data_IF_854412251856
#
_entry.id   IF_854412251856
#
_cell.length_a   1.000
_cell.length_b   1.000
_cell.length_c   1.000
_cell.angle_alpha   90.00
_cell.angle_beta   90.00
_cell.angle_gamma   90.00
#
_symmetry.space_group_name_H-M   'P 1'
#
loop_
_entity.id
_entity.type
_entity.pdbx_description
1 polymer ?
#
# COMPACT_ATOMS: atom_id res chain seq x y z
N UNK A 1 -29.75 -12.26 10.50
CA UNK A 1 -28.66 -11.55 10.97
C UNK A 1 -28.59 -10.57 12.13
N UNK A 2 -28.95 -9.36 12.52
CA UNK A 2 -28.73 -8.98 13.61
C UNK A 2 -28.41 -9.32 14.97
N UNK A 3 -29.31 -10.16 15.02
CA UNK A 3 -29.70 -11.10 16.56
C UNK A 3 -28.29 -12.07 16.56
N UNK A 4 -27.62 -12.20 15.38
CA UNK A 4 -26.08 -12.62 15.60
C UNK A 4 -25.07 -12.28 15.51
N UNK A 5 -24.93 -11.02 14.68
CA UNK A 5 -24.00 -10.13 14.71
C UNK A 5 -24.24 -9.24 16.63
N UNK A 6 -25.04 -9.40 17.12
CA UNK A 6 -24.93 -8.46 18.63
C UNK A 6 -24.41 -9.70 19.24
N UNK A 7 -24.36 -11.54 19.19
CA UNK A 7 -24.04 -12.38 19.89
C UNK A 7 -22.48 -12.51 20.06
N UNK A 8 -22.07 -12.05 18.60
CA UNK A 8 -20.65 -12.57 18.62
C UNK A 8 -19.81 -11.41 18.67
N UNK A 9 -20.14 -10.45 18.20
CA UNK A 9 -19.62 -9.05 19.14
C UNK A 9 -19.77 -8.32 20.31
N UNK A 10 -19.07 -7.27 20.82
CA UNK A 10 -18.80 -6.54 22.18
C UNK A 10 -19.90 -5.23 21.36
N UNK A 11 -20.66 -4.65 22.06
CA UNK A 11 -21.27 -3.76 22.02
C UNK A 11 -21.19 -2.65 23.06
N UNK A 12 -21.47 -1.03 22.73
CA UNK A 12 -21.56 0.07 23.62
C UNK A 12 -21.78 -0.26 25.38
N UNK A 13 -22.80 -0.58 24.81
CA UNK A 13 -23.96 -1.23 25.99
C UNK A 13 -23.37 -1.95 27.04
N UNK A 14 -22.66 -3.39 26.63
CA UNK A 14 -22.10 -3.71 27.05
C UNK A 14 -20.62 -3.61 27.45
N UNK A 15 -19.86 -2.59 27.33
CA UNK A 15 -18.59 -2.17 27.63
C UNK A 15 -18.53 -1.94 28.75
N UNK A 16 -19.46 -1.68 29.82
CA UNK A 16 -19.41 -0.99 31.05
C UNK A 16 -19.62 -2.20 31.98
N UNK A 17 -20.57 -3.73 31.39
CA UNK A 17 -20.31 -4.39 32.14
C UNK A 17 -18.98 -5.36 32.54
N UNK A 18 -18.25 -5.79 31.07
CA UNK A 18 -17.37 -6.00 30.80
C UNK A 18 -15.62 -5.97 31.65
N UNK A 19 -16.27 -4.22 31.96
CA UNK A 19 -15.37 -3.61 33.32
C UNK A 19 -13.42 -3.80 32.24
N UNK A 20 -13.39 -3.24 31.12
CA UNK A 20 -11.97 -3.34 30.44
C UNK A 20 -11.00 -3.36 31.30
N UNK A 21 -10.27 -4.98 31.40
CA UNK A 21 -9.26 -4.49 32.53
C UNK A 21 -7.28 -4.42 31.34
N UNK A 22 -7.82 -5.05 30.14
CA UNK A 22 -6.48 -4.52 29.39
C UNK A 22 -5.82 -2.96 29.21
N UNK A 23 -4.66 -2.96 29.68
CA UNK A 23 -4.40 -1.66 29.92
C UNK A 23 -4.18 -0.77 28.60
N UNK A 24 -3.92 -2.16 27.70
CA UNK A 24 -4.11 -1.04 25.94
C UNK A 24 -4.74 -2.08 25.03
N UNK A 25 -5.71 -1.39 24.61
CA UNK A 25 -6.92 -2.17 23.08
C UNK A 25 -6.22 -1.63 22.24
N UNK A 26 -5.98 -2.54 20.95
CA UNK A 26 -5.80 -2.32 19.32
C UNK A 26 -7.03 -2.78 18.93
N UNK A 27 -7.77 -1.57 18.42
CA UNK A 27 -9.58 -1.89 17.44
C UNK A 27 -8.77 -2.06 16.13
N UNK A 28 -8.35 -3.00 15.54
CA UNK A 28 -8.14 -3.54 13.66
C UNK A 28 -9.64 -3.48 13.19
N UNK A 29 -10.32 -2.66 13.01
CA UNK A 29 -11.79 -2.41 12.82
C UNK A 29 -11.79 -0.55 12.62
N UNK A 30 -12.95 -0.54 11.18
CA UNK A 30 -13.29 0.80 10.98
C UNK A 30 -14.05 1.66 11.73
N UNK A 31 -14.06 2.53 12.35
CA UNK A 31 -15.08 3.74 13.09
C UNK A 31 -15.21 2.82 14.54
N UNK A 32 -14.39 2.24 15.24
CA UNK A 32 -14.20 1.73 16.41
C UNK A 32 -13.28 2.99 17.57
N UNK A 33 -13.17 3.76 16.52
CA UNK A 33 -12.49 5.14 17.08
C UNK A 33 -13.20 6.37 16.80
N UNK A 34 -14.15 6.08 16.22
CA UNK A 34 -15.17 7.14 15.31
C UNK A 34 -15.50 8.43 16.56
N UNK A 35 -14.74 9.27 16.80
CA UNK A 35 -14.77 10.17 18.19
C UNK A 35 -15.98 11.27 17.68
N UNK A 36 -16.42 11.53 16.08
CA UNK A 36 -17.21 12.17 15.74
C UNK A 36 -18.72 12.15 16.55
N UNK A 37 -18.82 10.70 16.88
CA UNK A 37 -20.13 10.47 17.68
C UNK A 37 -20.24 10.79 19.13
N UNK A 38 -21.10 11.07 19.81
CA UNK A 38 -20.95 10.93 20.95
C UNK A 38 -20.35 9.76 22.24
N UNK A 39 -21.15 8.57 21.57
CA UNK A 39 -20.62 7.21 22.20
C UNK A 39 -19.68 6.22 20.77
N UNK A 40 -18.61 6.28 21.44
CA UNK A 40 -18.09 4.93 20.25
C UNK A 40 -17.25 4.06 21.39
N UNK A 41 -16.91 2.77 20.73
CA UNK A 41 -16.54 1.19 21.25
C UNK A 41 -14.79 2.17 22.19
N UNK A 42 -13.87 2.93 21.49
CA UNK A 42 -12.32 3.02 22.02
C UNK A 42 -12.75 3.98 23.03
N UNK A 43 -13.89 5.03 23.61
CA UNK A 43 -13.84 5.57 24.28
C UNK A 43 -14.53 5.45 24.78
N UNK A 44 -15.25 4.72 24.74
CA UNK A 44 -16.17 3.59 26.47
C UNK A 44 -14.96 2.61 26.68
N UNK A 45 -14.23 2.08 25.91
CA UNK A 45 -12.84 1.24 26.77
C UNK A 45 -12.25 2.20 27.56
N UNK A 46 -12.07 3.63 27.69
CA UNK A 46 -11.17 4.49 28.24
C UNK A 46 -11.90 4.68 29.55
N UNK A 47 -13.31 5.31 29.07
CA UNK A 47 -14.25 6.00 30.14
C UNK A 47 -15.22 5.07 31.27
N UNK A 48 -15.02 3.80 30.61
CA UNK A 48 -15.99 2.69 31.36
C UNK A 48 -15.00 2.38 32.74
N UNK A 49 -15.73 1.73 34.30
CA UNK A 49 -15.13 1.57 35.01
C UNK A 49 -14.58 0.23 34.05
N UNK A 50 -13.24 0.59 34.82
CA UNK A 50 -11.95 -0.79 34.62
C UNK A 50 -10.86 -0.04 34.72
N UNK A 51 -9.47 -0.49 33.84
CA UNK A 51 -8.32 -0.57 34.16
C UNK A 51 -7.77 -0.12 32.74
N UNK A 52 -8.35 -0.43 31.63
CA UNK A 52 -7.83 -0.13 30.36
C UNK A 52 -7.11 1.93 29.98
N UNK A 53 -6.09 2.04 29.57
CA UNK A 53 -5.26 3.19 29.85
C UNK A 53 -5.62 3.62 28.70
N UNK A 54 -5.25 2.95 27.51
CA UNK A 54 -5.30 3.81 26.30
C UNK A 54 -5.66 2.76 24.76
N UNK A 55 -6.36 3.02 24.09
CA UNK A 55 -7.10 2.51 23.03
C UNK A 55 -6.55 3.18 21.54
N UNK A 56 -5.76 2.00 21.03
CA UNK A 56 -5.59 2.49 19.16
C UNK A 56 -6.84 2.13 18.56
N UNK A 57 -7.61 2.92 17.99
CA UNK A 57 -8.49 2.72 16.29
C UNK A 57 -8.91 3.71 15.81
N UNK A 58 -9.44 3.55 14.67
CA UNK A 58 -9.79 3.80 13.62
C UNK A 58 -11.12 5.05 13.64
N UNK A 59 -10.89 6.12 12.91
CA UNK A 59 -11.92 7.24 12.99
C UNK A 59 -13.15 7.17 11.86
N UNK A 60 -12.22 6.15 10.85
CA UNK A 60 -13.25 6.08 9.64
C UNK A 60 -12.88 4.68 9.41
N UNK A 61 -13.24 4.65 7.79
CA UNK A 61 -12.71 3.32 7.14
C UNK A 61 -11.30 3.32 6.81
N UNK A 62 -10.69 1.94 7.19
CA UNK A 62 -9.78 2.13 6.61
C UNK A 62 -9.10 0.77 5.80
N UNK A 63 -8.23 1.30 4.38
CA UNK A 63 -7.94 0.18 3.67
C UNK A 63 -7.30 -1.13 4.36
N UNK A 64 -7.81 -2.15 4.17
CA UNK A 64 -7.34 -3.49 4.57
C UNK A 64 -5.72 -3.93 3.59
N UNK A 65 -4.56 -2.57 3.21
CA UNK A 65 -3.68 -3.05 3.26
C UNK A 65 -2.48 -2.14 4.04
N UNK A 66 -3.17 -1.75 5.34
CA UNK A 66 -2.41 -1.44 6.21
C UNK A 66 -1.97 -2.86 7.25
N UNK A 67 -0.47 -1.97 7.85
CA UNK A 67 0.03 -3.41 8.70
C UNK A 67 0.30 -2.48 9.80
N UNK A 68 -0.93 -3.29 10.41
CA UNK A 68 -1.66 -2.64 12.19
C UNK A 68 -0.57 -3.16 13.35
N UNK A 69 0.34 -4.03 12.73
CA UNK A 69 1.42 -4.58 13.73
C UNK A 69 2.74 -4.29 13.43
N UNK A 70 2.76 -3.13 12.34
CA UNK A 70 4.40 -2.48 12.44
C UNK A 70 4.84 -2.08 13.95
N UNK A 71 6.16 -2.50 14.13
CA UNK A 71 6.56 -1.89 15.33
C UNK A 71 6.05 -2.15 16.76
N UNK A 72 4.96 -2.94 16.74
CA UNK A 72 4.54 -3.20 17.61
C UNK A 72 5.71 -3.69 19.45
N UNK A 73 6.01 -4.62 18.65
CA UNK A 73 7.15 -5.41 19.75
C UNK A 73 8.27 -4.30 20.49
N UNK A 74 8.62 -3.21 20.15
CA UNK A 74 8.41 -1.95 20.90
C UNK A 74 7.85 -1.85 21.73
N UNK A 75 6.86 -2.04 21.87
CA UNK A 75 6.05 -1.72 23.41
C UNK A 75 6.34 -2.72 24.13
N UNK A 76 6.54 -3.56 24.32
CA UNK A 76 7.24 -5.04 24.77
C UNK A 76 8.40 -4.40 25.16
N UNK A 77 9.28 -3.67 24.50
CA UNK A 77 10.65 -3.21 25.16
C UNK A 77 10.87 -1.78 25.83
N UNK A 78 9.37 -1.19 26.35
CA UNK A 78 9.01 -0.16 26.76
C UNK A 78 8.96 0.94 26.17
N UNK A 79 8.94 0.50 24.91
CA UNK A 79 8.30 2.06 24.12
C UNK A 79 6.98 2.65 24.64
N UNK A 80 6.94 4.02 25.32
CA UNK A 80 6.04 4.56 25.18
C UNK A 80 4.69 4.46 24.04
N UNK A 81 3.58 4.32 24.32
CA UNK A 81 2.44 3.76 23.53
C UNK A 81 3.19 5.63 22.40
N UNK A 82 2.44 6.55 22.22
CA UNK A 82 2.84 7.76 21.65
C UNK A 82 4.19 7.69 21.04
N UNK A 83 5.24 7.25 21.48
CA UNK A 83 6.11 6.84 21.03
C UNK A 83 6.15 6.20 19.41
N UNK A 84 5.72 5.04 19.90
CA UNK A 84 5.65 4.03 18.80
C UNK A 84 4.39 4.14 17.84
N UNK A 85 3.37 4.74 18.18
CA UNK A 85 2.40 5.48 17.27
C UNK A 85 2.84 6.76 16.28
N UNK A 86 4.32 7.07 16.53
CA UNK A 86 4.60 8.26 15.67
C UNK A 86 4.77 7.70 14.35
N UNK A 87 5.31 6.34 14.50
CA UNK A 87 5.90 5.75 13.41
C UNK A 87 5.01 4.88 12.53
N UNK A 88 3.80 4.77 12.96
CA UNK A 88 2.95 4.01 12.37
C UNK A 88 1.35 4.99 11.97
N UNK A 89 1.26 5.77 12.61
CA UNK A 89 0.12 6.63 12.68
C UNK A 89 -0.38 6.86 11.25
N UNK A 90 -1.55 6.51 10.87
CA UNK A 90 -2.03 7.34 9.38
C UNK A 90 -3.18 8.40 10.03
N UNK A 91 -3.76 8.72 8.96
CA UNK A 91 -4.75 10.09 9.38
C UNK A 91 -6.09 9.74 9.91
N UNK A 92 -6.06 8.24 9.54
CA UNK A 92 -7.61 7.71 10.00
C UNK A 92 -7.46 6.73 11.56
N UNK A 93 -6.38 6.43 11.87
CA UNK A 93 -5.57 6.38 13.02
C UNK A 93 -5.07 7.00 14.03
N UNK A 94 -5.87 6.64 15.33
CA UNK A 94 -5.75 7.58 16.27
C UNK A 94 -5.64 6.79 17.95
N UNK A 95 -4.93 7.68 18.80
CA UNK A 95 -4.96 6.90 20.13
C UNK A 95 -6.12 7.91 21.10
N UNK A 96 -6.60 6.83 21.82
CA UNK A 96 -7.70 7.24 22.75
C UNK A 96 -7.15 6.98 24.26
N UNK A 97 -6.83 7.87 25.24
CA UNK A 97 -6.63 7.83 26.67
C UNK A 97 -5.05 8.50 26.82
N UNK A 98 -4.20 7.63 27.70
CA UNK A 98 -2.70 8.14 27.96
C UNK A 98 -1.70 7.91 27.02
N UNK A 99 -1.37 8.33 26.19
CA UNK A 99 0.07 8.24 25.47
C UNK A 99 1.48 7.86 25.88
N UNK A 100 1.68 8.19 27.51
CA UNK A 100 2.57 7.63 27.73
C UNK A 100 2.60 6.55 28.75
N UNK A 101 2.12 5.99 28.14
CA UNK A 101 1.54 3.90 29.16
C UNK A 101 2.95 3.73 28.52
N UNK A 102 3.73 2.60 29.22
CA UNK A 102 4.72 1.56 28.10
C UNK A 102 4.34 0.40 29.07
N UNK A 103 4.90 -0.45 28.71
CA UNK A 103 5.36 -1.90 29.98
C UNK A 103 6.79 -1.97 30.34
N UNK A 104 6.96 -2.34 31.45
CA UNK A 104 8.43 -2.02 32.05
C UNK A 104 8.89 -3.33 30.98
N UNK A 105 10.30 -3.51 30.83
CA UNK A 105 11.06 -4.42 30.26
C UNK A 105 12.69 -4.31 30.87
N UNK A 106 13.48 -5.38 31.44
CA UNK A 106 14.16 -5.10 31.48
C UNK A 106 15.23 -5.51 30.26
N UNK A 107 14.69 -6.38 29.60
CA UNK A 107 15.44 -6.71 28.25
C UNK A 107 15.64 -5.31 27.49
N UNK A 108 14.96 -4.65 27.36
CA UNK A 108 14.81 -3.05 26.84
C UNK A 108 15.20 -2.06 26.99
N UNK A 109 15.44 -2.43 28.77
CA UNK A 109 15.91 -1.34 29.63
C UNK A 109 17.63 -0.53 28.49
N UNK A 110 18.69 -1.43 28.51
CA UNK A 110 19.71 -1.18 27.37
C UNK A 110 19.47 -0.45 26.39
N UNK A 111 18.04 -0.65 25.65
CA UNK A 111 18.02 0.25 24.38
C UNK A 111 17.23 1.06 24.68
N UNK A 112 16.62 1.48 26.32
CA UNK A 112 16.39 3.42 26.06
C UNK A 112 15.33 3.85 25.05
N UNK A 113 14.69 3.02 24.43
CA UNK A 113 14.36 3.19 23.03
C UNK A 113 13.24 4.40 23.14
N UNK A 114 12.88 5.35 24.25
CA UNK A 114 12.33 6.53 24.02
C UNK A 114 13.26 7.16 23.84
N UNK A 115 14.57 7.47 24.24
CA UNK A 115 15.12 8.16 24.51
C UNK A 115 16.13 7.91 22.83
N UNK A 116 16.59 7.05 22.49
CA UNK A 116 16.90 6.84 21.29
C UNK A 116 16.54 6.67 19.94
N UNK A 117 14.93 6.48 20.21
CA UNK A 117 13.86 6.27 18.64
C UNK A 117 14.55 7.52 17.74
N UNK A 118 15.00 8.60 18.21
CA UNK A 118 15.33 9.68 17.46
C UNK A 118 16.43 10.55 17.13
N UNK A 119 17.57 9.14 17.90
CA UNK A 119 19.11 9.22 18.09
C UNK A 119 19.31 9.66 16.42
N UNK A 120 20.05 10.50 16.00
CA UNK A 120 21.08 10.97 15.00
C UNK A 120 22.13 10.32 14.37
N UNK A 121 22.76 9.12 14.22
CA UNK A 121 23.72 8.22 14.68
C UNK A 121 23.48 7.02 13.40
N UNK A 122 23.83 7.40 12.13
CA UNK A 122 24.37 6.23 11.51
C UNK A 122 24.85 4.85 11.96
N UNK A 123 25.81 5.11 13.15
CA UNK A 123 26.97 3.56 13.27
C UNK A 123 25.76 3.55 14.22
N UNK A 124 25.00 3.67 14.92
CA UNK A 124 24.39 3.54 16.41
C UNK A 124 22.96 2.42 15.34
N UNK A 125 22.67 3.02 14.31
CA UNK A 125 21.43 2.69 13.61
C UNK A 125 21.54 1.33 12.83
N UNK A 126 23.26 1.09 12.31
CA UNK A 126 23.74 0.22 11.60
C UNK A 126 24.21 -1.30 12.37
N UNK A 127 24.86 -0.68 13.54
CA UNK A 127 24.79 -1.73 14.67
C UNK A 127 23.38 -2.13 15.42
N UNK A 128 22.13 -1.69 14.74
CA UNK A 128 20.49 -2.10 15.39
C UNK A 128 20.31 -3.21 14.41
N UNK A 129 20.66 -2.88 13.05
CA UNK A 129 20.26 -4.02 11.60
C UNK A 129 20.42 -5.05 12.49
N UNK A 130 20.75 -6.01 13.15
CA UNK A 130 21.12 -7.53 13.53
C UNK A 130 20.71 -7.52 15.22
N UNK A 131 19.52 -6.77 15.75
CA UNK A 131 19.72 -6.62 16.96
C UNK A 131 18.18 -7.93 16.89
N UNK A 132 18.46 -8.42 17.84
CA UNK A 132 16.99 -10.00 18.36
C UNK A 132 15.87 -9.79 17.98
N UNK A 133 15.28 -8.42 18.43
CA UNK A 133 14.16 -8.05 18.22
C UNK A 133 14.16 -7.65 16.98
N UNK A 134 12.86 -8.35 16.31
CA UNK A 134 12.65 -7.38 14.57
C UNK A 134 12.35 -6.33 14.70
N UNK A 135 11.55 -5.67 15.26
CA UNK A 135 11.13 -4.15 15.39
C UNK A 135 12.05 -3.51 15.49
N UNK A 136 13.49 -3.65 16.42
CA UNK A 136 14.38 -2.76 16.50
C UNK A 136 15.29 -2.79 14.94
N UNK A 137 15.36 -3.90 14.40
CA UNK A 137 15.94 -3.77 13.03
C UNK A 137 15.15 -3.25 12.21
N UNK A 138 13.79 -3.37 12.11
CA UNK A 138 12.76 -2.27 11.09
C UNK A 138 12.82 -0.82 11.52
N UNK A 139 13.13 -0.47 13.01
CA UNK A 139 13.09 0.46 13.28
C UNK A 139 14.88 1.57 12.63
N UNK A 140 15.96 0.74 12.70
CA UNK A 140 16.97 0.87 12.42
C UNK A 140 17.05 1.39 10.99
N UNK A 141 16.11 0.68 9.96
CA UNK A 141 15.99 0.92 8.74
C UNK A 141 15.42 1.86 8.54
N UNK A 142 14.43 2.20 9.18
CA UNK A 142 13.51 3.73 8.88
C UNK A 142 14.39 4.62 9.44
N UNK A 143 15.24 4.60 10.46
CA UNK A 143 16.03 6.04 10.99
C UNK A 143 17.12 5.90 9.57
N UNK A 144 17.87 4.84 9.26
CA UNK A 144 18.84 5.02 8.19
C UNK A 144 17.94 6.15 7.23
N UNK A 145 17.07 5.45 6.50
CA UNK A 145 16.14 6.32 5.28
C UNK A 145 15.69 7.88 6.23
N UNK A 146 15.09 7.98 6.90
CA UNK A 146 15.16 9.02 6.90
C UNK A 146 16.21 9.74 7.66
N UNK A 147 17.58 9.85 7.67
CA UNK A 147 18.53 10.22 7.84
C UNK A 147 19.71 10.47 7.23
N UNK A 148 18.85 10.14 5.50
CA UNK A 148 19.56 9.83 4.26
C UNK A 148 20.63 9.58 4.19
N UNK A 149 20.68 8.29 4.52
CA UNK A 149 22.27 7.46 4.76
C UNK A 149 22.20 6.81 3.16
N UNK A 150 23.85 7.30 2.81
CA UNK A 150 23.66 6.89 1.36
C UNK A 150 23.54 5.47 0.86
N UNK A 151 23.59 4.37 1.86
CA UNK A 151 23.94 3.12 1.09
C UNK A 151 21.91 2.46 1.99
N UNK A 152 21.30 3.43 2.04
CA UNK A 152 20.24 2.46 2.70
C UNK A 152 19.44 1.51 1.82
N UNK A 153 19.72 2.20 0.50
CA UNK A 153 19.10 1.09 -0.27
C UNK A 153 19.28 -0.36 -0.07
N UNK A 154 20.48 -0.14 -0.99
CA UNK A 154 21.25 -1.63 -0.45
C UNK A 154 21.62 -2.66 1.28
N UNK A 155 21.21 -1.86 2.00
CA UNK A 155 20.98 -1.98 3.46
C UNK A 155 19.25 -2.95 3.14
N UNK A 156 18.44 -2.29 2.91
CA UNK A 156 16.92 -2.67 2.76
C UNK A 156 16.88 -3.82 1.78
N UNK A 157 17.60 -3.93 0.39
CA UNK A 157 18.05 -5.45 -0.03
C UNK A 157 18.18 -6.00 0.32
N UNK A 158 19.29 -5.80 0.83
CA UNK A 158 20.30 -7.13 2.16
C UNK A 158 19.29 -7.87 2.88
N UNK A 159 18.52 -6.75 3.71
CA UNK A 159 17.77 -7.36 4.98
C UNK A 159 16.34 -7.96 4.44
N UNK A 160 15.93 -7.05 3.28
CA UNK A 160 14.25 -7.93 2.58
C UNK A 160 14.81 -9.48 2.35
N UNK A 161 16.43 -9.82 1.74
CA UNK A 161 16.72 -10.55 0.85
C UNK A 161 17.21 -11.98 2.44
N UNK A 162 17.33 -11.58 3.25
CA UNK A 162 18.64 -12.31 4.27
C UNK A 162 17.40 -12.84 5.69
N UNK A 163 16.89 -11.83 5.59
CA UNK A 163 15.67 -11.77 7.13
C UNK A 163 14.68 -12.93 7.32
N UNK A 164 14.82 -13.91 8.03
CA UNK A 164 13.51 -14.60 8.08
C UNK A 164 12.68 -14.13 8.88
N UNK A 165 12.62 -13.04 9.52
CA UNK A 165 11.39 -12.40 10.18
C UNK A 165 10.36 -11.33 8.63
N UNK A 166 8.94 -11.93 8.94
CA UNK A 166 8.21 -11.12 7.76
C UNK A 166 7.84 -9.69 8.02
N UNK A 167 8.10 -8.79 9.38
CA UNK A 167 7.88 -7.58 9.48
C UNK A 167 9.08 -7.40 9.25
N UNK A 168 10.37 -7.69 9.69
CA UNK A 168 11.54 -6.80 8.76
C UNK A 168 11.47 -7.20 7.30
N UNK A 169 11.03 -7.93 6.10
CA UNK A 169 11.23 -8.42 4.91
C UNK A 169 9.92 -7.11 4.81
N UNK A 170 8.97 -7.19 5.40
CA UNK A 170 7.31 -6.24 5.27
C UNK A 170 8.05 -4.43 4.89
N UNK A 171 9.08 -4.14 6.41
CA UNK A 171 9.40 -2.96 6.35
C UNK A 171 10.41 -2.45 5.29
N UNK A 172 11.68 -3.43 5.40
CA UNK A 172 12.52 -3.00 3.79
C UNK A 172 11.93 -3.04 2.60
N UNK A 173 11.01 -3.92 2.15
CA UNK A 173 9.91 -3.55 0.54
C UNK A 173 9.30 -2.05 1.17
N UNK A 174 8.81 -1.68 2.27
CA UNK A 174 7.86 -0.45 2.46
C UNK A 174 8.97 0.89 2.19
N UNK A 175 9.90 0.86 2.62
CA UNK A 175 11.30 1.80 2.59
C UNK A 175 11.57 2.00 1.47
N UNK A 176 12.00 1.20 0.67
CA UNK A 176 12.91 0.51 -0.88
C UNK A 176 11.43 1.43 -1.82
N UNK A 177 10.43 1.11 -1.49
CA UNK A 177 9.20 1.77 -2.39
C UNK A 177 9.22 3.18 -2.34
N UNK A 178 9.88 3.92 -1.28
CA UNK A 178 9.86 5.15 -1.41
C UNK A 178 11.46 5.57 -2.39
N UNK A 179 12.37 5.17 -2.52
CA UNK A 179 13.35 5.26 -3.20
C UNK A 179 13.18 4.70 -4.56
N UNK A 180 12.58 3.83 -5.00
CA UNK A 180 11.74 3.49 -6.52
C UNK A 180 12.78 3.34 -7.21
N UNK A 181 13.99 2.26 -6.44
CA UNK A 181 15.33 2.20 -7.49
C UNK A 181 15.78 1.12 -7.93
N UNK A 182 16.25 0.42 -8.53
CA UNK A 182 16.66 -1.25 -9.06
C UNK A 182 16.71 -1.75 -8.18
N UNK A 183 17.59 -1.58 -6.86
CA UNK A 183 16.82 -2.86 -5.40
C UNK A 183 15.20 -2.76 -5.34
N UNK A 184 14.33 -1.61 -5.38
CA UNK A 184 12.91 -2.42 -4.97
C UNK A 184 13.11 -3.12 -6.00
N UNK A 185 12.73 -2.69 -7.64
CA UNK A 185 12.30 -3.99 -8.37
C UNK A 185 13.31 -5.13 -7.97
N UNK A 186 14.47 -5.68 -7.59
CA UNK A 186 14.78 -7.02 -7.41
C UNK A 186 13.85 -7.18 -6.03
N UNK A 187 14.10 -6.46 -5.01
CA UNK A 187 12.79 -7.00 -3.45
C UNK A 187 11.19 -7.37 -4.59
N UNK A 188 10.71 -6.43 -5.34
CA UNK A 188 9.25 -6.94 -5.77
C UNK A 188 9.43 -8.33 -6.50
N UNK A 189 10.21 -8.57 -7.30
CA UNK A 189 10.20 -9.59 -7.74
C UNK A 189 10.48 -10.82 -7.05
N UNK A 190 11.30 -10.73 -6.20
CA UNK A 190 11.12 -11.78 -4.87
C UNK A 190 10.17 -11.89 -3.78
N UNK A 191 9.43 -10.88 -3.76
CA UNK A 191 8.43 -10.91 -2.77
C UNK A 191 7.19 -11.05 -3.27
N UNK A 192 6.99 -11.50 -5.08
CA UNK A 192 6.02 -12.17 -5.36
C UNK A 192 5.66 -13.56 -4.73
N UNK A 193 7.07 -14.45 -3.93
CA UNK A 193 7.39 -15.46 -3.19
C UNK A 193 7.40 -15.48 -2.20
N UNK A 194 7.06 -14.41 -0.89
CA UNK A 194 7.39 -14.02 0.14
C UNK A 194 6.47 -15.54 0.70
N UNK A 195 7.12 -16.04 2.14
CA UNK A 195 6.24 -16.53 2.80
C UNK A 195 5.19 -15.84 3.33
N UNK A 196 5.37 -14.72 3.89
CA UNK A 196 3.96 -13.89 4.39
C UNK A 196 2.76 -13.76 3.05
N UNK A 197 1.90 -13.81 3.35
CA UNK A 197 0.66 -13.36 2.43
C UNK A 197 0.35 -12.10 2.01
N UNK A 198 0.47 -11.57 3.15
CA UNK A 198 0.59 -10.16 3.03
C UNK A 198 1.49 -8.90 2.34
N UNK A 199 2.84 -9.69 2.33
CA UNK A 199 3.64 -9.52 1.50
C UNK A 199 3.70 -9.80 0.21
N UNK A 200 3.13 -11.00 -0.17
CA UNK A 200 3.07 -10.79 -1.61
C UNK A 200 1.93 -10.18 -2.24
N UNK A 201 0.97 -10.25 -1.48
CA UNK A 201 -0.18 -9.64 -1.51
C UNK A 201 0.20 -8.08 -1.77
N UNK A 202 0.79 -7.54 -1.36
CA UNK A 202 1.26 -5.94 -1.78
C UNK A 202 2.57 -5.81 -3.04
N UNK A 203 3.00 -6.57 -2.95
CA UNK A 203 3.82 -7.15 -4.02
C UNK A 203 3.30 -7.31 -5.34
N UNK A 204 2.20 -7.72 -5.33
CA UNK A 204 1.40 -8.09 -6.72
C UNK A 204 0.75 -6.83 -7.22
N UNK A 205 -0.04 -5.93 -6.13
CA UNK A 205 -0.63 -4.72 -6.14
C UNK A 205 0.42 -3.58 -6.94
N UNK A 206 1.78 -3.89 -6.36
CA UNK A 206 2.85 -3.23 -6.73
C UNK A 206 3.32 -3.10 -8.01
N UNK A 207 3.73 -4.50 -8.57
CA UNK A 207 3.92 -4.67 -10.01
C UNK A 207 2.92 -4.40 -10.85
N UNK A 208 1.65 -3.74 -10.62
CA UNK A 208 0.82 -3.91 -11.82
C UNK A 208 0.81 -2.48 -11.10
N UNK A 209 1.07 -1.67 -10.37
CA UNK A 209 1.16 -0.32 -10.48
C UNK A 209 2.80 0.41 -11.14
N UNK A 210 3.09 -0.28 -10.90
CA UNK A 210 4.99 0.02 -11.56
C UNK A 210 4.60 -0.67 -13.03
N UNK A 211 4.14 -1.50 -13.52
CA UNK A 211 4.14 -1.75 -15.19
C UNK A 211 5.33 -2.41 -15.46
N UNK A 212 6.25 -2.82 -14.92
CA UNK A 212 7.37 -3.25 -15.59
C UNK A 212 7.02 -4.81 -16.27
N UNK A 213 7.32 -4.89 -17.23
CA UNK A 213 6.88 -6.31 -18.31
C UNK A 213 7.73 -7.27 -17.45
N UNK A 214 8.77 -7.20 -16.72
CA UNK A 214 9.48 -8.42 -16.33
C UNK A 214 8.70 -9.03 -14.85
N UNK A 215 7.57 -8.72 -14.34
CA UNK A 215 6.37 -8.87 -13.29
C UNK A 215 5.45 -9.73 -14.12
N UNK A 216 5.42 -9.85 -15.56
CA UNK A 216 3.87 -10.07 -15.96
C UNK A 216 4.52 -11.99 -15.65
N UNK A 217 5.29 -12.93 -16.02
CA UNK A 217 5.57 -14.30 -15.63
C UNK A 217 5.56 -14.12 -14.13
N UNK A 218 6.13 -13.48 -13.12
CA UNK A 218 5.94 -13.50 -11.55
C UNK A 218 4.49 -13.28 -11.63
N UNK A 219 3.41 -12.56 -11.80
CA UNK A 219 2.24 -12.41 -11.83
C UNK A 219 1.60 -13.94 -12.21
N UNK A 220 1.82 -14.32 -13.61
CA UNK A 220 1.50 -15.46 -13.47
C UNK A 220 1.61 -16.84 -12.89
N UNK A 221 2.85 -16.51 -12.34
CA UNK A 221 3.21 -17.52 -11.55
C UNK A 221 2.93 -17.52 -10.13
N UNK A 222 2.77 -16.38 -9.36
CA UNK A 222 1.53 -16.15 -8.20
C UNK A 222 0.33 -16.56 -8.42
N UNK A 223 -0.29 -16.50 -9.46
CA UNK A 223 -1.88 -16.62 -10.03
C UNK A 223 -2.40 -18.71 -9.67
N UNK A 224 -0.88 -18.86 -10.27
CA UNK A 224 -0.63 -20.29 -10.00
C UNK A 224 -0.23 -20.97 -8.85
N UNK A 225 0.79 -20.68 -8.00
CA UNK A 225 0.92 -20.89 -6.87
C UNK A 225 -0.23 -20.42 -5.69
N UNK A 226 -0.74 -19.17 -5.32
CA UNK A 226 -1.35 -18.62 -4.67
C UNK A 226 -2.75 -18.73 -4.44
N UNK A 227 -3.40 -20.22 -5.04
CA UNK A 227 -4.65 -20.32 -5.71
C UNK A 227 -5.53 -20.37 -4.06
N UNK A 228 -4.64 -20.89 -2.83
CA UNK A 228 -5.67 -20.46 -1.40
C UNK A 228 -5.22 -19.58 -0.66
N UNK A 229 -5.02 -18.29 -1.59
CA UNK A 229 -4.68 -17.06 -1.03
C UNK A 229 -5.31 -16.00 -1.82
N UNK A 230 -7.05 -15.78 -1.58
CA UNK A 230 -7.97 -15.39 -2.23
C UNK A 230 -7.59 -13.97 -2.11
N UNK A 231 -7.32 -13.11 -1.58
CA UNK A 231 -6.76 -11.82 -1.48
C UNK A 231 -5.96 -11.50 -2.41
N UNK A 232 -4.66 -12.03 -2.55
CA UNK A 232 -3.69 -11.90 -3.22
C UNK A 232 -4.03 -12.27 -4.65
N UNK A 233 -5.10 -13.48 -4.93
CA UNK A 233 -5.44 -13.55 -5.92
C UNK A 233 -6.16 -12.48 -6.56
N UNK A 234 -7.05 -12.04 -5.74
CA UNK A 234 -7.63 -10.99 -5.93
C UNK A 234 -6.74 -9.55 -6.71
N UNK A 235 -5.74 -9.59 -5.85
CA UNK A 235 -5.01 -8.24 -6.37
C UNK A 235 -4.56 -8.39 -7.43
N UNK A 236 -3.81 -9.68 -7.32
CA UNK A 236 -2.79 -10.29 -8.86
C UNK A 236 -3.96 -10.62 -10.18
N UNK A 237 -5.21 -10.42 -9.85
CA UNK A 237 -6.62 -10.16 -10.77
C UNK A 237 -6.52 -8.44 -11.57
N UNK A 238 -6.34 -7.18 -10.94
CA UNK A 238 -6.34 -6.12 -11.29
C UNK A 238 -4.83 -5.92 -11.78
N UNK A 239 -3.40 -6.57 -11.37
CA UNK A 239 -2.24 -6.35 -11.65
C UNK A 239 -2.46 -6.59 -12.58
N UNK A 240 -2.74 -8.00 -13.26
CA UNK A 240 -2.32 -8.68 -14.38
C UNK A 240 -3.50 -7.67 -15.61
N UNK A 241 -4.47 -6.75 -15.14
CA UNK A 241 -5.08 -6.45 -16.08
C UNK A 241 -4.88 -5.01 -16.52
N UNK A 242 -3.21 -4.45 -16.25
CA UNK A 242 -2.87 -3.11 -15.82
C UNK A 242 -1.53 -3.63 -17.39
N UNK A 243 -1.21 -4.49 -17.99
CA UNK A 243 -0.62 -4.70 -18.82
C UNK A 243 -1.36 -4.72 -19.95
N UNK A 244 -0.16 -4.52 -21.29
CA UNK A 244 -0.75 -4.77 -22.53
C UNK A 244 -1.36 -6.68 -22.64
N UNK A 245 -2.85 -6.27 -22.61
CA UNK A 245 -3.50 -7.86 -23.19
C UNK A 245 -2.80 -9.23 -23.99
N UNK A 246 -1.99 -8.28 -25.40
CA UNK A 246 -1.19 -9.72 -25.68
C UNK A 246 0.08 -9.70 -25.39
N UNK A 247 0.49 -9.30 -24.18
CA UNK A 247 1.78 -9.71 -23.73
C UNK A 247 1.47 -10.55 -22.52
N UNK A 248 0.42 -10.13 -21.79
CA UNK A 248 -0.04 -10.88 -20.88
C UNK A 248 -0.45 -12.95 -21.64
N UNK A 249 -1.25 -12.67 -22.36
CA UNK A 249 -1.53 -13.65 -23.09
C UNK A 249 -0.58 -14.21 -23.32
N UNK A 250 0.54 -14.26 -24.64
CA UNK A 250 1.90 -14.56 -24.69
C UNK A 250 2.25 -15.41 -23.78
N UNK A 251 2.83 -14.69 -22.40
CA UNK A 251 3.63 -14.99 -21.56
C UNK A 251 2.54 -16.48 -20.41
N UNK A 252 1.44 -16.52 -21.01
CA UNK A 252 0.64 -17.56 -20.34
C UNK A 252 0.82 -18.61 -20.93
N UNK A 253 0.97 -18.73 -22.23
CA UNK A 253 1.35 -19.52 -23.42
C UNK A 253 2.66 -20.51 -23.49
N UNK A 254 3.55 -19.17 -23.23
CA UNK A 254 5.21 -19.85 -22.40
C UNK A 254 5.27 -20.21 -21.48
N UNK A 255 4.35 -20.26 -20.40
CA UNK A 255 4.40 -20.49 -19.07
C UNK A 255 3.58 -22.05 -19.17
N UNK A 256 2.32 -22.37 -20.02
CA UNK A 256 2.05 -23.66 -19.74
C UNK A 256 2.59 -24.62 -21.33
N UNK A 257 3.38 -24.03 -22.35
CA UNK A 257 3.80 -24.40 -23.40
C UNK A 257 4.78 -25.63 -22.49
N UNK A 258 4.57 -27.12 -23.22
CA UNK A 258 5.60 -28.39 -22.70
C UNK A 258 5.34 -28.28 -21.16
N UNK A 259 4.43 -27.88 -20.57
CA UNK A 259 4.18 -27.59 -18.56
C UNK A 259 3.84 -29.42 -18.18
N UNK A 260 4.53 -30.07 -17.55
CA UNK A 260 3.74 -31.07 -16.52
C UNK A 260 3.34 -30.74 -15.29
N UNK A 261 2.70 -29.57 -15.04
CA UNK A 261 1.91 -29.38 -14.14
C UNK A 261 0.55 -30.59 -13.65
N UNK A 262 0.41 -30.44 -13.23
CA UNK A 262 -1.19 -31.45 -12.60
C UNK A 262 -2.13 -30.36 -13.04
N UNK A 263 -3.03 -30.80 -14.00
CA UNK A 263 -3.86 -30.06 -14.61
C UNK A 263 -4.07 -28.71 -15.48
N UNK A 264 -2.49 -28.75 -15.88
CA UNK A 264 -2.08 -27.47 -16.61
C UNK A 264 -3.14 -27.16 -17.39
N UNK A 265 -3.94 -28.06 -18.42
CA UNK A 265 -5.09 -27.27 -18.95
C UNK A 265 -6.09 -26.52 -18.64
N UNK A 266 -6.50 -26.76 -17.34
CA UNK A 266 -7.61 -26.17 -16.83
C UNK A 266 -7.04 -25.06 -15.92
N UNK A 267 -6.10 -25.49 -15.24
CA UNK A 267 -5.39 -23.78 -15.11
C UNK A 267 -5.03 -22.89 -16.24
N UNK A 268 -4.53 -23.34 -17.15
CA UNK A 268 -4.40 -22.17 -18.25
C UNK A 268 -5.69 -21.78 -19.01
N UNK A 269 -6.71 -22.61 -19.04
CA UNK A 269 -8.14 -22.28 -19.30
C UNK A 269 -9.00 -21.23 -18.35
N UNK A 270 -8.49 -21.29 -16.68
CA UNK A 270 -9.02 -20.36 -15.57
C UNK A 270 -8.41 -19.14 -15.44
N UNK A 271 -7.11 -18.77 -15.95
CA UNK A 271 -6.07 -17.87 -16.14
C UNK A 271 -6.54 -16.99 -17.12
N UNK A 272 -7.05 -17.57 -18.12
CA UNK A 272 -7.54 -16.82 -19.41
C UNK A 272 -8.54 -16.50 -19.62
N UNK A 273 -9.54 -17.50 -19.17
CA UNK A 273 -10.76 -16.37 -18.51
C UNK A 273 -10.66 -15.52 -17.52
N UNK A 274 -10.04 -15.62 -17.16
CA UNK A 274 -9.95 -14.57 -15.38
C UNK A 274 -8.99 -13.44 -16.34
N UNK A 275 -8.59 -13.16 -17.45
CA UNK A 275 -7.84 -12.15 -18.22
C UNK A 275 -8.88 -11.72 -18.62
N UNK A 276 -9.70 -12.07 -19.34
CA UNK A 276 -10.81 -12.21 -20.34
C UNK A 276 -11.76 -11.24 -19.73
N UNK A 277 -12.57 -11.74 -18.31
CA UNK A 277 -13.02 -10.76 -17.77
C UNK A 277 -12.30 -9.36 -16.93
N UNK A 278 -11.16 -9.12 -17.02
CA UNK A 278 -10.90 -8.07 -16.82
C UNK A 278 -10.19 -6.98 -17.81
N UNK A 279 -10.45 -8.09 -18.53
CA UNK A 279 -9.37 -7.11 -20.11
C UNK A 279 -10.49 -6.49 -21.16
N UNK A 280 -11.62 -7.48 -21.40
CA UNK A 280 -12.57 -7.89 -22.26
C UNK A 280 -13.93 -7.34 -21.64
N UNK A 281 -14.40 -8.01 -20.59
CA UNK A 281 -15.64 -7.52 -20.56
C UNK A 281 -15.70 -6.60 -19.01
N UNK A 282 -14.98 -6.88 -17.92
CA UNK A 282 -14.25 -5.85 -17.09
C UNK A 282 -13.79 -4.51 -17.69
N UNK A 283 -14.22 -3.48 -16.85
CA UNK A 283 -13.80 -2.07 -17.03
C UNK A 283 -13.55 -1.08 -15.98
N UNK A 284 -13.08 -0.14 -16.29
CA UNK A 284 -12.10 0.61 -17.73
C UNK A 284 -11.18 -0.24 -17.81
N UNK A 285 -11.17 -0.88 -19.43
CA UNK A 285 -9.75 -1.52 -19.64
C UNK A 285 -9.54 -1.57 -21.73
N UNK A 286 -10.57 -1.16 -22.11
CA UNK A 286 -10.08 -0.70 -23.37
C UNK A 286 -9.82 0.82 -23.57
N UNK A 287 -8.71 0.96 -25.03
CA UNK A 287 -8.92 1.75 -25.27
C UNK A 287 -9.99 3.21 -25.75
N UNK A 288 -11.09 2.73 -26.46
CA UNK A 288 -12.07 3.59 -27.02
C UNK A 288 -12.96 3.99 -25.48
N UNK A 289 -12.58 3.72 -23.65
CA UNK A 289 -13.30 3.41 -22.97
C UNK A 289 -12.83 4.98 -22.60
N UNK A 290 -11.42 5.72 -23.16
CA UNK A 290 -10.59 6.98 -23.15
C UNK A 290 -11.14 7.89 -23.65
N UNK A 291 -11.02 7.01 -25.24
CA UNK A 291 -10.81 8.16 -26.40
C UNK A 291 -11.93 8.78 -27.09
N UNK A 292 -12.93 7.57 -26.76
CA UNK A 292 -14.48 8.28 -27.28
C UNK A 292 -14.90 9.62 -26.59
N UNK A 293 -15.23 10.59 -27.50
CA UNK A 293 -15.76 11.78 -27.17
C UNK A 293 -16.95 11.86 -26.49
N UNK A 294 -17.53 10.78 -27.24
CA UNK A 294 -19.23 10.61 -27.40
C UNK A 294 -19.39 10.59 -26.28
N UNK A 295 -19.31 9.29 -25.13
CA UNK A 295 -19.46 8.60 -24.12
C UNK A 295 -19.04 10.11 -22.71
N UNK A 296 -19.70 10.87 -22.60
CA UNK A 296 -20.16 11.58 -21.96
C UNK A 296 -20.42 11.35 -20.41
N UNK A 297 -21.21 10.14 -20.42
CA UNK A 297 -22.05 9.70 -19.13
C UNK A 297 -20.25 8.63 -18.55
N UNK A 298 -20.19 7.77 -19.27
CA UNK A 298 -18.98 6.55 -18.62
C UNK A 298 -17.52 7.48 -18.55
N UNK A 299 -17.52 8.06 -19.70
CA UNK A 299 -15.39 8.39 -20.08
C UNK A 299 -15.09 9.13 -18.39
N UNK A 300 -15.55 9.77 -17.99
CA UNK A 300 -15.32 10.59 -16.73
C UNK A 300 -15.11 9.09 -15.39
N UNK A 301 -15.94 8.35 -15.66
CA UNK A 301 -15.83 7.56 -14.69
C UNK A 301 -14.53 6.67 -14.66
N UNK A 302 -14.42 6.20 -16.28
CA UNK A 302 -13.11 5.60 -16.50
C UNK A 302 -12.02 6.17 -16.10
N UNK A 303 -11.92 7.47 -16.36
CA UNK A 303 -10.54 8.37 -16.57
C UNK A 303 -10.44 8.23 -14.49
N UNK A 304 -11.46 8.23 -13.72
CA UNK A 304 -11.16 8.49 -12.41
C UNK A 304 -10.64 7.41 -11.64
N UNK A 305 -11.34 5.97 -12.59
CA UNK A 305 -10.79 4.44 -12.00
C UNK A 305 -9.49 4.07 -12.54
N UNK A 306 -8.67 4.79 -12.85
CA UNK A 306 -7.19 4.45 -13.56
C UNK A 306 -6.36 4.80 -12.38
N UNK A 307 -6.86 5.82 -11.47
CA UNK A 307 -6.53 5.80 -9.75
C UNK A 307 -5.71 4.45 -9.08
N UNK A 308 -6.62 3.76 -9.26
CA UNK A 308 -6.93 2.28 -8.68
C UNK A 308 -6.24 1.34 -9.44
N UNK A 309 -6.58 1.41 -11.12
CA UNK A 309 -5.92 0.54 -12.10
C UNK A 309 -5.02 0.87 -13.09
N UNK A 310 -3.63 1.22 -13.20
CA UNK A 310 -2.97 2.19 -13.85
C UNK A 310 -3.00 1.09 -15.30
N UNK A 311 -3.41 1.48 -16.16
CA UNK A 311 -3.59 0.86 -17.58
C UNK A 311 -2.35 1.36 -18.39
N UNK A 312 -0.91 1.15 -18.33
CA UNK A 312 0.50 1.24 -18.74
C UNK A 312 -0.04 1.70 -20.26
N UNK A 313 -0.51 0.17 -21.26
CA UNK A 313 -0.13 0.65 -22.47
C UNK A 313 -1.27 1.69 -22.97
N UNK A 314 -1.85 2.60 -22.55
CA UNK A 314 -2.83 3.30 -22.89
C UNK A 314 -2.03 4.60 -22.41
N UNK A 315 -0.92 4.65 -21.72
CA UNK A 315 0.03 6.14 -21.20
C UNK A 315 -0.14 7.61 -22.22
N UNK A 316 0.47 6.61 -23.28
CA UNK A 316 0.69 7.54 -24.75
C UNK A 316 -1.12 8.11 -25.01
N UNK A 317 -2.08 7.74 -25.12
CA UNK A 317 -3.22 8.18 -25.38
C UNK A 317 -3.93 9.48 -23.96
N UNK A 318 -3.20 9.20 -22.41
CA UNK A 318 -3.74 9.61 -21.25
C UNK A 318 -2.80 10.92 -21.41
N UNK A 319 -1.57 11.06 -21.64
CA UNK A 319 -0.77 12.56 -22.06
C UNK A 319 -1.51 13.55 -22.95
N UNK A 320 -1.59 12.80 -24.33
CA UNK A 320 -2.26 13.44 -25.10
C UNK A 320 -3.65 13.76 -25.15
N UNK A 321 -4.79 13.41 -24.26
CA UNK A 321 -5.73 14.13 -23.57
C UNK A 321 -5.57 14.82 -22.92
N UNK A 322 -4.75 14.78 -22.00
CA UNK A 322 -4.13 16.02 -21.48
C UNK A 322 -3.85 17.22 -22.02
N UNK A 323 -2.88 16.90 -22.80
CA UNK A 323 -2.28 17.96 -23.39
C UNK A 323 -3.20 19.02 -24.70
N UNK A 324 -4.74 18.19 -24.73
CA UNK A 324 -5.07 18.34 -26.20
C UNK A 324 -6.15 19.63 -25.43
N UNK A 325 -6.19 20.73 -26.21
CA UNK A 325 -6.87 22.15 -26.20
C UNK A 325 -8.31 22.13 -26.27
N UNK A 326 -8.81 21.11 -27.21
CA UNK A 326 -10.40 20.88 -27.96
C UNK A 326 -10.72 19.64 -27.06
N UNK A 327 -10.33 19.28 -25.93
CA UNK A 327 -10.55 18.67 -24.95
C UNK A 327 -11.49 19.42 -24.23
N UNK A 328 -12.66 18.72 -23.47
CA UNK A 328 -13.32 19.12 -22.51
C UNK A 328 -12.37 19.21 -20.85
N UNK A 329 -12.13 20.78 -20.49
CA UNK A 329 -11.63 20.86 -19.44
C UNK A 329 -11.54 20.00 -18.53
N UNK A 330 -12.70 19.63 -17.79
CA UNK A 330 -13.15 18.77 -16.95
C UNK A 330 -12.62 17.45 -17.23
N UNK A 331 -12.68 16.76 -18.68
CA UNK A 331 -11.58 15.45 -18.84
C UNK A 331 -10.40 15.70 -18.45
N UNK A 332 -9.46 16.66 -19.03
CA UNK A 332 -8.23 17.19 -18.87
C UNK A 332 -8.01 17.41 -17.42
N UNK A 333 -8.43 17.68 -16.39
CA UNK A 333 -8.75 18.15 -14.79
C UNK A 333 -8.74 16.15 -14.70
N UNK A 334 -9.39 15.92 -14.71
CA UNK A 334 -9.31 14.04 -14.37
C UNK A 334 -8.72 13.31 -14.34
N UNK A 335 -8.26 13.38 -15.93
CA UNK A 335 -6.55 13.27 -16.14
C UNK A 335 -5.29 13.74 -15.23
N UNK A 336 -5.36 14.50 -15.27
CA UNK A 336 -4.17 14.95 -14.76
C UNK A 336 -4.28 14.61 -12.70
N UNK A 337 -5.71 14.57 -12.36
CA UNK A 337 -5.80 13.73 -10.97
C UNK A 337 -5.63 12.42 -11.31
N UNK A 338 -5.87 12.03 -12.39
CA UNK A 338 -5.40 10.09 -12.66
C UNK A 338 -3.84 9.74 -12.60
N UNK A 339 -3.69 10.48 -14.04
CA UNK A 339 -1.88 10.27 -13.97
C UNK A 339 -1.18 10.54 -12.83
N UNK A 340 -1.52 11.64 -11.88
CA UNK A 340 -0.85 12.06 -10.39
C UNK A 340 -0.76 10.37 -9.48
N UNK A 341 -1.32 9.46 -9.70
CA UNK A 341 -1.66 7.89 -9.43
C UNK A 341 -0.36 7.22 -9.75
N UNK A 342 0.83 7.37 -11.24
CA UNK A 342 1.26 6.70 -11.49
C UNK A 342 2.53 6.89 -11.02
N UNK A 343 2.81 7.31 -9.71
CA UNK A 343 3.92 7.62 -9.18
C UNK A 343 4.95 6.71 -9.56
N UNK A 344 4.64 4.77 -9.08
CA UNK A 344 5.42 3.54 -9.35
C UNK A 344 5.60 3.39 -10.80
N UNK A 345 5.03 3.94 -12.01
CA UNK A 345 4.57 3.67 -13.26
C UNK A 345 6.36 3.83 -13.97
N UNK A 346 6.65 2.98 -14.30
CA UNK A 346 8.10 2.90 -15.41
C UNK A 346 7.32 3.85 -16.54
N UNK A 347 6.73 4.49 -16.60
CA UNK A 347 5.97 5.87 -17.65
C UNK A 347 5.94 7.06 -16.97
N UNK A 348 6.51 7.40 -15.52
CA UNK A 348 6.26 8.08 -14.60
C UNK A 348 7.01 9.66 -15.44
N UNK A 349 8.03 9.31 -16.10
CA UNK A 349 9.44 10.48 -16.53
C UNK A 349 8.22 10.89 -17.86
N UNK A 350 7.99 10.30 -18.46
CA UNK A 350 6.80 10.93 -20.01
C UNK A 350 5.87 11.28 -18.99
N UNK A 351 5.50 11.14 -18.21
CA UNK A 351 3.61 12.11 -17.63
C UNK A 351 4.39 13.05 -16.98
N UNK A 352 5.11 13.47 -15.90
CA UNK A 352 5.89 14.60 -15.63
C UNK A 352 6.37 15.17 -16.65
N UNK A 353 7.09 14.77 -17.52
CA UNK A 353 7.68 15.60 -18.82
C UNK A 353 6.55 16.45 -19.46
N UNK A 354 5.37 15.53 -20.14
CA UNK A 354 3.85 16.24 -20.17
C UNK A 354 3.73 17.65 -19.20
N UNK A 355 3.46 17.14 -18.21
CA UNK A 355 3.01 18.02 -17.11
C UNK A 355 3.88 19.45 -17.08
N UNK A 356 5.42 18.89 -17.07
CA UNK A 356 5.91 20.22 -17.52
C UNK A 356 5.82 20.79 -18.39
N UNK A 357 5.66 20.64 -19.23
CA UNK A 357 5.50 21.02 -20.69
C UNK A 357 4.30 21.83 -20.88
N UNK A 358 3.27 21.70 -20.16
CA UNK A 358 1.64 22.29 -19.95
C UNK A 358 2.22 23.69 -18.98
N UNK A 359 2.51 23.26 -17.96
CA UNK A 359 3.06 24.77 -17.11
C UNK A 359 3.89 25.13 -17.89
N UNK A 360 5.14 25.14 -18.62
CA UNK A 360 5.68 26.26 -19.14
C UNK A 360 5.03 26.92 -20.39
N UNK A 361 4.30 26.05 -20.72
CA UNK A 361 3.28 26.80 -21.86
C UNK A 361 2.23 27.60 -21.19
N UNK A 362 1.97 27.59 -20.40
CA UNK A 362 0.61 28.43 -19.45
C UNK A 362 -0.74 28.46 -20.36
N UNK A 363 -1.21 29.26 -19.88
CA UNK A 363 -2.71 29.50 -20.64
C UNK A 363 -3.97 28.06 -20.45
N UNK A 364 -3.69 27.45 -19.30
CA UNK A 364 -4.53 26.75 -18.39
C UNK A 364 -5.73 27.35 -17.79
N UNK A 365 -7.24 27.35 -17.41
CA UNK A 365 -7.77 27.65 -16.13
C UNK A 365 -6.87 27.21 -14.80
N UNK A 366 -7.19 27.45 -13.79
CA UNK A 366 -6.71 27.77 -12.22
C UNK A 366 -7.01 26.36 -12.07
N UNK A 367 -7.89 25.85 -11.48
CA UNK A 367 -7.77 24.04 -11.82
C UNK A 367 -6.84 23.64 -12.44
N UNK A 368 -7.35 23.48 -13.46
CA UNK A 368 -6.53 22.90 -14.50
C UNK A 368 -4.48 22.78 -13.77
N UNK A 369 -4.65 24.13 -14.09
CA UNK A 369 -3.23 24.17 -13.45
C UNK A 369 -2.65 23.56 -12.23
N UNK A 370 -3.41 23.63 -11.68
CA UNK A 370 -3.37 22.98 -9.82
C UNK A 370 -3.63 21.79 -10.37
N UNK A 371 -3.95 20.96 -10.43
CA UNK A 371 -4.37 19.45 -10.90
C UNK A 371 -2.88 18.69 -11.52
N UNK A 372 -2.71 19.89 -12.61
CA UNK A 372 -1.37 19.16 -13.29
C UNK A 372 0.09 19.51 -12.87
N UNK A 373 -0.20 20.61 -11.76
CA UNK A 373 1.14 21.10 -10.81
C UNK A 373 1.04 20.02 -9.89
N UNK A 374 0.05 19.40 -9.40
CA UNK A 374 -0.12 18.33 -8.37
C UNK A 374 0.56 17.00 -8.82
N UNK A 375 0.30 16.81 -9.72
CA UNK A 375 0.38 15.71 -10.87
C UNK A 375 2.04 15.60 -10.72
N UNK A 376 3.03 16.65 -11.59
CA UNK A 376 3.90 16.84 -11.32
C UNK A 376 4.38 16.84 -10.14
N UNK A 377 4.47 17.43 -9.09
CA UNK A 377 4.97 17.16 -7.79
C UNK A 377 4.93 16.10 -7.68
N UNK A 378 3.87 15.42 -7.55
CA UNK A 378 3.76 14.29 -7.24
C UNK A 378 4.53 12.81 -7.33
N UNK A 379 4.59 13.05 -9.11
CA UNK A 379 5.70 12.26 -9.83
C UNK A 379 7.38 12.42 -10.10
N UNK A 380 7.99 13.77 -9.13
CA UNK A 380 8.92 13.98 -9.25
C UNK A 380 9.48 14.25 -7.64
N UNK A 381 8.58 14.66 -6.71
CA UNK A 381 8.89 14.07 -5.11
C UNK A 381 9.67 13.22 -5.13
N UNK A 382 10.94 13.21 -3.85
CA UNK A 382 11.33 11.67 -3.20
C UNK A 382 10.12 11.56 -2.09
N UNK A 383 9.84 10.93 -2.07
CA UNK A 383 9.17 10.00 -1.18
C UNK A 383 9.33 10.05 0.60
#
# INVERSE_FOLDING_TARGET
DSLIDLRTGIILEEINDIRPNARMVFFDACYNGDFRNDDYIAGKFIFSEGDCVVAWANSVNVLQDKTSYDLMGLLGYGARVGVWAKHINILESHIHGDPTLFFESAEGAALDINRNVLRRDHDYWLSMLDHPLPDVQSLAMIRLLEEDYAAVSDVLLRKYMTSPSAVVRGTAMMLAERLDDENYKQILMKASTDSFEFTRRIAVTRMGQKGDEDFIPLLIDSYINDNNSARVMFQNTFALASFDRDKVLKAIDERFDGSTMYDAAAMKEDILRYVDTRTEDGYPSKRKNFVDREDKRWRPFYITALKNQPLHQYVDDFVKILADESEEERIRVLMAEALAWFDLSVHKQKIASTCRQLLDRGGMSEELEREVQRAYSRLTSKK
#
